data_IF_804413668348
#
_entry.id   IF_804413668348
#
_cell.length_a   1.000
_cell.length_b   1.000
_cell.length_c   1.000
_cell.angle_alpha   90.00
_cell.angle_beta   90.00
_cell.angle_gamma   90.00
#
_symmetry.space_group_name_H-M   'P 1'
#
loop_
_entity.id
_entity.type
_entity.pdbx_description
1 polymer ?
#
# COMPACT_ATOMS: atom_id res chain seq x y z
N UNK A 1 25.01 -52.37 -53.31
CA UNK A 1 23.46 -52.38 -53.23
C UNK A 1 23.02 -52.00 -51.83
N UNK A 2 23.70 -51.26 -51.01
CA UNK A 2 22.79 -50.49 -49.21
C UNK A 2 21.92 -49.17 -50.03
N UNK A 3 20.50 -50.04 -49.85
CA UNK A 3 19.20 -49.05 -49.76
C UNK A 3 19.19 -48.29 -48.36
N UNK A 4 19.65 -47.29 -48.33
CA UNK A 4 18.93 -46.49 -46.99
C UNK A 4 17.60 -45.80 -46.90
N UNK A 5 16.93 -46.70 -46.31
CA UNK A 5 15.49 -46.06 -45.84
C UNK A 5 15.27 -44.39 -45.52
N UNK A 6 15.40 -44.11 -45.61
CA UNK A 6 14.48 -42.58 -45.30
C UNK A 6 13.27 -42.53 -44.90
N UNK A 7 13.19 -42.81 -43.34
CA UNK A 7 11.95 -42.42 -42.12
C UNK A 7 11.70 -40.90 -42.46
N UNK A 8 10.35 -40.46 -43.15
CA UNK A 8 9.71 -38.98 -43.28
C UNK A 8 9.52 -39.04 -41.76
N UNK A 9 9.46 -38.54 -41.65
CA UNK A 9 8.88 -37.91 -39.61
C UNK A 9 7.80 -36.71 -40.58
N UNK A 10 6.53 -37.68 -40.26
CA UNK A 10 6.14 -36.76 -40.61
C UNK A 10 5.47 -35.67 -39.35
N UNK A 11 5.82 -35.14 -39.23
CA UNK A 11 5.62 -33.24 -38.57
C UNK A 11 4.10 -33.00 -38.05
N UNK A 12 3.24 -33.94 -37.62
CA UNK A 12 1.73 -33.77 -37.53
C UNK A 12 1.71 -32.41 -36.65
N UNK A 13 1.69 -31.33 -37.52
CA UNK A 13 1.33 -29.86 -36.82
C UNK A 13 0.10 -30.41 -35.95
N UNK A 14 -0.10 -30.62 -34.54
CA UNK A 14 -0.44 -30.43 -33.49
C UNK A 14 -0.93 -28.86 -33.24
N UNK A 15 -2.19 -28.53 -33.99
CA UNK A 15 -2.79 -27.40 -33.77
C UNK A 15 -3.20 -27.09 -32.35
N UNK A 16 -2.62 -26.68 -31.09
CA UNK A 16 -2.92 -26.16 -30.08
C UNK A 16 -3.72 -25.31 -29.61
N UNK A 17 -5.16 -25.63 -30.60
CA UNK A 17 -6.14 -24.70 -30.05
C UNK A 17 -6.00 -24.62 -28.35
N UNK A 18 -5.26 -23.60 -28.26
CA UNK A 18 -5.77 -22.92 -26.78
C UNK A 18 -7.29 -22.63 -26.41
N UNK A 19 -8.17 -23.31 -25.97
CA UNK A 19 -9.20 -23.13 -25.71
C UNK A 19 -9.45 -22.34 -24.44
N UNK A 20 -9.54 -20.67 -25.18
CA UNK A 20 -9.61 -19.35 -24.29
C UNK A 20 -10.48 -19.74 -23.40
N UNK A 21 -9.95 -20.56 -21.79
CA UNK A 21 -10.68 -20.80 -20.78
C UNK A 21 -10.98 -19.40 -20.13
N UNK A 22 -12.18 -18.58 -20.53
CA UNK A 22 -12.20 -17.54 -19.23
C UNK A 22 -12.36 -18.18 -17.55
N UNK A 23 -12.57 -17.63 -17.46
CA UNK A 23 -12.91 -18.14 -15.76
C UNK A 23 -14.55 -17.56 -15.38
N UNK A 24 -14.98 -18.22 -14.43
CA UNK A 24 -16.46 -18.63 -14.38
C UNK A 24 -17.36 -17.52 -13.83
N UNK A 25 -18.12 -17.10 -14.11
CA UNK A 25 -19.20 -15.68 -13.56
C UNK A 25 -20.61 -16.89 -13.18
N UNK A 26 -21.15 -16.04 -12.15
CA UNK A 26 -22.46 -16.65 -11.87
C UNK A 26 -23.46 -16.68 -13.09
N UNK A 27 -23.36 -16.02 -14.62
CA UNK A 27 -23.85 -16.04 -15.38
C UNK A 27 -23.49 -17.42 -16.44
N UNK A 28 -22.96 -18.06 -16.15
CA UNK A 28 -22.02 -19.62 -16.52
C UNK A 28 -23.39 -20.80 -16.10
N UNK A 29 -23.53 -21.39 -16.93
CA UNK A 29 -24.41 -22.77 -16.24
C UNK A 29 -23.85 -23.54 -15.79
N UNK A 30 -22.33 -23.68 -15.56
CA UNK A 30 -21.66 -24.30 -14.90
C UNK A 30 -21.29 -23.84 -13.44
N UNK A 31 -21.62 -22.42 -13.34
CA UNK A 31 -21.98 -21.81 -12.35
C UNK A 31 -22.25 -23.10 -10.71
N UNK A 32 -21.04 -22.62 -9.74
CA UNK A 32 -21.59 -23.79 -8.48
C UNK A 32 -22.97 -23.06 -8.05
N UNK A 33 -23.77 -24.63 -7.77
CA UNK A 33 -24.69 -24.38 -6.77
C UNK A 33 -24.70 -23.84 -5.59
N UNK A 34 -25.95 -23.04 -4.96
CA UNK A 34 -26.35 -22.34 -3.38
C UNK A 34 -25.94 -24.04 -2.81
N UNK A 35 -25.86 -25.22 -3.02
CA UNK A 35 -25.58 -26.39 -2.47
C UNK A 35 -23.97 -26.60 -2.43
N UNK A 36 -23.03 -26.43 -2.90
CA UNK A 36 -21.77 -26.40 -3.69
C UNK A 36 -21.35 -25.60 -2.63
N UNK A 37 -21.68 -24.23 -2.62
CA UNK A 37 -21.31 -22.80 -1.84
C UNK A 37 -21.68 -23.41 -0.17
N UNK A 38 -22.60 -23.92 -0.40
CA UNK A 38 -23.16 -24.41 1.25
C UNK A 38 -21.58 -25.31 2.06
N UNK A 39 -21.85 -26.31 1.16
CA UNK A 39 -20.70 -27.58 0.92
C UNK A 39 -19.19 -26.94 1.70
N UNK A 40 -18.87 -26.23 0.40
CA UNK A 40 -17.50 -24.97 0.88
C UNK A 40 -17.79 -24.65 2.18
N UNK A 41 -18.52 -23.68 2.70
CA UNK A 41 -18.84 -22.89 4.03
C UNK A 41 -18.80 -23.80 4.89
N UNK A 42 -19.57 -25.17 5.29
CA UNK A 42 -19.27 -26.59 5.80
C UNK A 42 -17.80 -26.47 5.99
N UNK A 43 -17.09 -26.64 5.02
CA UNK A 43 -15.77 -27.38 4.80
C UNK A 43 -14.35 -26.34 5.60
N UNK A 44 -15.35 -25.07 5.48
CA UNK A 44 -14.19 -23.82 5.97
C UNK A 44 -14.72 -23.56 7.53
N UNK A 45 -15.54 -23.84 8.23
CA UNK A 45 -16.04 -23.62 9.71
C UNK A 45 -16.77 -22.37 9.34
N UNK A 46 -18.17 -22.37 8.53
CA UNK A 46 -19.37 -21.29 8.34
C UNK A 46 -18.33 -19.74 8.23
N UNK A 47 -17.48 -20.01 7.14
CA UNK A 47 -16.65 -18.70 7.19
C UNK A 47 -16.89 -18.04 5.79
N UNK A 48 -17.87 -18.65 4.83
CA UNK A 48 -18.09 -17.79 3.71
C UNK A 48 -19.19 -16.94 3.83
N UNK A 49 -18.99 -15.73 3.17
CA UNK A 49 -19.64 -14.74 3.15
C UNK A 49 -20.46 -14.32 1.61
N UNK A 50 -21.11 -14.57 1.43
CA UNK A 50 -22.62 -13.72 0.18
C UNK A 50 -22.33 -12.49 0.29
N UNK A 51 -21.59 -11.95 -0.68
CA UNK A 51 -21.52 -10.28 -0.92
C UNK A 51 -22.83 -9.52 -1.20
N UNK A 52 -22.40 -8.39 -0.55
CA UNK A 52 -23.98 -7.41 -0.87
C UNK A 52 -23.58 -5.70 -0.82
N UNK A 53 -23.24 -5.29 -1.95
CA UNK A 53 -22.95 -4.12 -2.30
C UNK A 53 -23.33 -3.24 -1.17
N UNK A 54 -22.60 -2.90 -0.55
CA UNK A 54 -22.76 -2.00 1.06
C UNK A 54 -23.99 -0.79 0.72
N UNK A 55 -23.43 -0.03 -0.52
CA UNK A 55 -23.94 1.08 -0.97
C UNK A 55 -25.26 0.49 -1.72
N UNK A 56 -25.62 -0.57 -2.20
CA UNK A 56 -27.27 -1.13 -2.71
C UNK A 56 -28.49 -0.16 -2.13
N UNK A 57 -27.92 -0.51 -0.36
CA UNK A 57 -28.89 0.19 0.53
C UNK A 57 -29.35 1.86 0.29
N UNK A 58 -28.27 2.47 -0.78
CA UNK A 58 -28.60 4.02 -1.06
C UNK A 58 -29.93 3.93 -2.84
N UNK A 59 -29.92 3.21 -3.34
CA UNK A 59 -30.57 2.37 -4.12
C UNK A 59 -32.36 2.50 -3.61
N UNK A 60 -33.23 2.80 -4.53
CA UNK A 60 -34.80 2.81 -4.09
C UNK A 60 -35.05 1.71 -3.34
N UNK A 61 -34.75 0.75 -4.41
CA UNK A 61 -34.74 -1.07 -3.99
C UNK A 61 -34.16 -1.84 -3.43
N UNK A 62 -33.11 -1.29 -2.99
CA UNK A 62 -32.11 -2.28 -2.27
C UNK A 62 -31.66 -3.38 -3.16
N UNK A 63 -31.31 -3.36 -4.23
CA UNK A 63 -31.44 -4.71 -5.14
C UNK A 63 -30.64 -5.74 -4.62
N UNK A 64 -29.61 -5.52 -4.08
CA UNK A 64 -28.66 -6.36 -3.04
C UNK A 64 -29.52 -6.84 -1.73
N UNK A 65 -30.96 -6.01 -1.15
CA UNK A 65 -30.57 -6.15 0.23
C UNK A 65 -29.40 -6.25 1.01
N UNK A 66 -28.53 -4.78 0.70
CA UNK A 66 -27.37 -4.92 1.65
C UNK A 66 -28.38 -4.88 3.20
N UNK A 67 -27.77 -4.65 4.27
CA UNK A 67 -28.11 -4.35 5.36
C UNK A 67 -27.90 -2.81 6.26
N UNK A 68 -26.76 -2.81 5.52
CA UNK A 68 -26.28 -1.41 6.07
C UNK A 68 -27.27 -0.27 5.56
N UNK A 69 -27.61 0.67 6.47
CA UNK A 69 -28.36 2.19 5.99
C UNK A 69 -27.54 3.06 5.51
N UNK A 70 -28.26 3.68 4.24
CA UNK A 70 -27.22 4.56 3.23
C UNK A 70 -27.19 5.73 3.99
N UNK A 71 -27.65 6.50 5.06
CA UNK A 71 -27.25 7.44 5.43
C UNK A 71 -25.67 7.37 6.03
N UNK A 72 -25.15 5.81 6.73
CA UNK A 72 -24.22 5.63 7.51
C UNK A 72 -23.00 4.70 6.26
N UNK A 73 -23.76 4.61 5.12
CA UNK A 73 -22.55 4.63 4.12
C UNK A 73 -22.08 5.60 3.64
N UNK A 74 -22.99 6.60 3.47
CA UNK A 74 -22.51 8.09 3.23
C UNK A 74 -21.75 8.69 4.38
N UNK A 75 -21.61 8.99 5.31
CA UNK A 75 -21.09 9.34 6.08
C UNK A 75 -20.13 8.96 6.64
N UNK A 76 -19.42 7.72 6.17
CA UNK A 76 -18.52 6.97 6.51
C UNK A 76 -17.85 6.41 5.42
N UNK A 77 -18.64 7.07 3.95
CA UNK A 77 -17.35 6.44 2.60
C UNK A 77 -16.39 7.50 1.98
N UNK A 78 -15.82 8.74 2.99
CA UNK A 78 -14.76 8.45 2.75
C UNK A 78 -13.47 7.95 3.87
N UNK A 79 -14.22 7.40 4.86
CA UNK A 79 -13.16 6.38 5.76
C UNK A 79 -12.37 5.11 5.34
N UNK A 80 -11.30 5.15 5.50
CA UNK A 80 -10.18 4.09 5.14
C UNK A 80 -10.90 2.80 5.88
N UNK A 81 -11.07 2.91 7.06
CA UNK A 81 -11.54 1.87 8.08
C UNK A 81 -12.83 1.12 7.50
N UNK A 82 -13.65 2.32 7.34
CA UNK A 82 -15.21 1.79 6.63
C UNK A 82 -14.65 0.72 5.61
N UNK A 83 -13.79 0.68 4.70
CA UNK A 83 -13.85 0.09 3.34
C UNK A 83 -12.92 -0.48 3.84
N UNK A 84 -11.98 -0.77 5.10
CA UNK A 84 -11.26 -2.02 5.45
C UNK A 84 -12.41 -3.01 5.85
N UNK A 85 -13.07 -2.96 6.44
CA UNK A 85 -14.17 -3.43 7.70
C UNK A 85 -15.00 -4.50 6.58
N UNK A 86 -15.32 -3.90 5.54
CA UNK A 86 -16.24 -4.57 4.49
C UNK A 86 -15.46 -5.48 3.26
N UNK A 87 -15.65 -6.44 3.46
CA UNK A 87 -14.92 -7.17 2.96
C UNK A 87 -15.53 -7.26 1.23
N UNK A 88 -16.04 -6.64 0.61
CA UNK A 88 -17.25 -6.19 -0.25
C UNK A 88 -16.46 -4.80 -0.58
N UNK A 89 -16.50 -3.96 0.09
CA UNK A 89 -16.23 -3.04 -0.23
C UNK A 89 -15.24 -2.56 -1.03
N UNK A 90 -15.13 -1.60 -1.98
CA UNK A 90 -14.42 -1.77 -3.02
C UNK A 90 -13.28 -2.40 -3.96
N UNK A 91 -14.01 -3.93 -3.61
CA UNK A 91 -13.56 -5.17 -4.33
C UNK A 91 -14.49 -6.16 -5.31
N UNK A 92 -16.02 -6.00 -4.81
CA UNK A 92 -16.93 -6.52 -5.93
C UNK A 92 -16.75 -7.67 -6.07
N UNK A 93 -16.38 -8.78 -4.81
CA UNK A 93 -16.82 -9.89 -5.29
C UNK A 93 -17.52 -10.30 -4.99
N UNK A 94 -18.02 -11.74 -5.60
CA UNK A 94 -19.55 -12.57 -5.25
C UNK A 94 -19.21 -13.42 -4.08
N UNK A 95 -18.41 -14.09 -3.64
CA UNK A 95 -18.28 -14.44 -1.91
C UNK A 95 -16.91 -14.38 -1.98
N UNK A 96 -16.83 -14.57 -0.13
CA UNK A 96 -15.62 -14.10 0.67
C UNK A 96 -15.39 -14.90 1.37
N UNK A 97 -13.94 -15.46 1.53
CA UNK A 97 -13.90 -16.37 2.61
C UNK A 97 -13.50 -15.39 3.59
N UNK A 98 -13.95 -15.09 4.78
CA UNK A 98 -13.61 -14.41 6.47
C UNK A 98 -12.63 -15.41 7.08
N UNK A 99 -11.17 -15.43 6.42
CA UNK A 99 -10.11 -16.14 6.39
C UNK A 99 -9.02 -15.85 7.87
N UNK A 100 -9.18 -16.79 8.68
CA UNK A 100 -8.84 -16.80 10.38
C UNK A 100 -7.47 -17.93 10.70
N UNK A 101 -7.37 -18.82 9.51
CA UNK A 101 -6.22 -19.86 9.09
C UNK A 101 -5.98 -20.05 8.04
N UNK A 102 -4.78 -20.62 7.69
CA UNK A 102 -4.09 -21.04 6.57
C UNK A 102 -5.13 -22.27 5.77
N UNK A 103 -5.60 -23.06 6.84
CA UNK A 103 -6.29 -24.18 6.24
C UNK A 103 -7.49 -23.72 5.63
N UNK A 104 -8.32 -22.71 6.26
CA UNK A 104 -9.46 -22.21 5.66
C UNK A 104 -9.07 -21.86 4.03
N UNK A 105 -8.17 -21.00 4.02
CA UNK A 105 -7.05 -20.69 2.64
C UNK A 105 -7.26 -21.34 1.48
N UNK A 106 -6.63 -22.55 2.39
CA UNK A 106 -5.87 -23.80 1.68
C UNK A 106 -7.67 -24.65 1.18
N UNK A 107 -7.78 -25.13 1.40
CA UNK A 107 -9.34 -25.58 1.30
C UNK A 107 -10.15 -24.64 -0.08
N UNK A 108 -10.28 -23.12 0.69
CA UNK A 108 -10.78 -21.98 -0.53
C UNK A 108 -10.51 -22.12 -2.02
N UNK A 109 -8.98 -22.35 -1.97
CA UNK A 109 -8.46 -21.86 -3.09
C UNK A 109 -8.17 -23.12 -3.67
N UNK A 110 -8.12 -24.36 -3.12
CA UNK A 110 -8.38 -25.56 -4.11
C UNK A 110 -9.79 -25.70 -4.70
N UNK A 111 -10.37 -25.87 -4.20
CA UNK A 111 -11.83 -25.74 -4.26
C UNK A 111 -12.31 -24.44 -5.28
N UNK A 112 -12.11 -23.27 -5.50
CA UNK A 112 -12.05 -22.25 -6.37
C UNK A 112 -11.31 -22.60 -7.12
N UNK A 113 -9.73 -22.91 -7.41
CA UNK A 113 -9.11 -23.58 -8.78
C UNK A 113 -9.58 -24.83 -9.36
N UNK A 114 -10.30 -25.80 -8.81
CA UNK A 114 -11.08 -27.08 -9.35
C UNK A 114 -11.83 -26.50 -9.94
N UNK A 115 -12.99 -25.76 -9.57
CA UNK A 115 -14.05 -24.83 -10.09
C UNK A 115 -13.84 -23.91 -11.21
N UNK A 116 -12.13 -23.59 -11.57
CA UNK A 116 -11.67 -22.20 -12.75
C UNK A 116 -12.45 -21.41 -12.24
N UNK A 117 -13.04 -20.58 -11.07
CA UNK A 117 -13.43 -19.49 -10.39
C UNK A 117 -12.14 -18.64 -10.55
N UNK A 118 -12.23 -17.35 -10.63
CA UNK A 118 -11.38 -16.19 -10.36
C UNK A 118 -11.43 -16.13 -8.53
N UNK A 119 -10.01 -15.93 -8.35
CA UNK A 119 -9.75 -16.05 -6.64
C UNK A 119 -8.97 -14.78 -7.03
N UNK A 120 -9.72 -13.60 -5.80
CA UNK A 120 -9.13 -12.20 -5.44
C UNK A 120 -8.47 -12.33 -4.00
N UNK A 121 -7.15 -11.78 -3.47
CA UNK A 121 -6.93 -11.65 -2.58
C UNK A 121 -7.20 -10.31 -1.72
N UNK A 122 -7.90 -10.30 -0.61
CA UNK A 122 -7.89 -8.90 0.01
C UNK A 122 -7.26 -8.86 1.69
N UNK A 123 -6.56 -8.01 1.86
CA UNK A 123 -6.46 -7.89 3.13
C UNK A 123 -7.31 -6.34 3.83
N UNK A 124 -6.96 -5.24 4.02
CA UNK A 124 -7.67 -4.09 3.80
C UNK A 124 -8.48 -3.59 2.55
N UNK A 125 -7.81 -3.31 1.22
CA UNK A 125 -8.27 -3.09 0.38
C UNK A 125 -7.68 -1.90 0.03
N UNK A 126 -6.70 -1.27 0.62
CA UNK A 126 -5.59 0.22 0.13
C UNK A 126 -4.87 -0.37 -1.07
N UNK A 127 -5.35 -1.18 -2.04
CA UNK A 127 -4.58 -1.02 -3.44
C UNK A 127 -5.64 -0.02 -4.40
N UNK A 128 -4.57 0.76 -5.04
CA UNK A 128 -5.00 1.91 -5.62
C UNK A 128 -4.86 1.51 -6.98
N UNK A 129 -4.35 0.57 -7.46
CA UNK A 129 -4.53 -0.48 -8.75
C UNK A 129 -5.60 -1.22 -9.09
N UNK A 130 -7.02 -1.81 -8.24
CA UNK A 130 -7.74 -2.91 -8.21
C UNK A 130 -7.49 -4.23 -8.26
N UNK A 131 -5.84 -4.19 -8.03
CA UNK A 131 -5.22 -5.74 -8.03
C UNK A 131 -5.86 -6.55 -6.65
N UNK A 132 -6.52 -6.00 -5.46
CA UNK A 132 -7.20 -6.52 -4.42
C UNK A 132 -9.01 -6.93 -5.20
N UNK A 133 -8.90 -6.35 -6.08
CA UNK A 133 -11.24 -6.36 -6.57
C UNK A 133 -11.08 -7.32 -7.72
N UNK A 134 -11.97 -7.72 -8.18
CA UNK A 134 -12.23 -8.49 -8.91
C UNK A 134 -13.69 -9.08 -9.37
N UNK A 135 -14.43 -8.88 -10.17
CA UNK A 135 -15.82 -9.13 -10.58
C UNK A 135 -16.13 -10.69 -10.72
N UNK A 136 -17.14 -11.12 -10.06
CA UNK A 136 -17.80 -12.64 -10.18
C UNK A 136 -16.40 -13.84 -9.11
N UNK A 137 -15.50 -12.96 -8.46
CA UNK A 137 -14.35 -13.92 -7.67
C UNK A 137 -14.76 -14.63 -6.51
N UNK A 138 -14.17 -15.39 -5.79
CA UNK A 138 -13.88 -15.78 -4.29
C UNK A 138 -12.85 -14.95 -4.11
N UNK A 139 -12.84 -14.22 -3.20
CA UNK A 139 -12.17 -13.17 -2.27
C UNK A 139 -11.83 -14.07 -0.81
N UNK A 140 -10.15 -14.22 -1.16
CA UNK A 140 -9.79 -14.44 0.03
C UNK A 140 -9.27 -13.37 1.33
N UNK A 141 -10.36 -12.96 2.31
CA UNK A 141 -10.07 -11.61 2.92
C UNK A 141 -9.06 -12.11 3.82
N UNK A 142 -8.13 -11.69 4.28
CA UNK A 142 -6.94 -11.69 5.00
C UNK A 142 -7.35 -11.11 6.42
N UNK A 143 -8.17 -10.09 6.85
CA UNK A 143 -8.38 -8.80 7.75
C UNK A 143 -8.09 -9.75 9.09
N UNK A 144 -8.71 -10.59 9.29
CA UNK A 144 -8.57 -11.14 10.73
C UNK A 144 -7.73 -12.35 11.22
N UNK A 145 -6.85 -12.40 10.10
CA UNK A 145 -5.31 -12.99 10.62
C UNK A 145 -4.70 -11.63 10.96
N UNK A 146 -4.56 -11.57 12.23
CA UNK A 146 -4.08 -10.79 13.14
C UNK A 146 -2.82 -11.12 14.47
N UNK A 147 -2.61 -12.35 13.98
CA UNK A 147 -1.29 -13.33 14.84
C UNK A 147 -0.50 -11.89 14.78
N UNK A 148 0.24 -12.12 15.76
CA UNK A 148 1.55 -11.13 16.12
C UNK A 148 2.55 -11.45 17.21
N UNK A 149 3.67 -11.44 16.99
CA UNK A 149 4.88 -12.32 17.69
C UNK A 149 5.98 -11.58 17.78
N UNK A 150 6.32 -10.79 18.73
CA UNK A 150 8.10 -10.32 18.53
C UNK A 150 8.92 -11.46 19.41
N UNK A 151 10.00 -11.83 18.23
CA UNK A 151 10.73 -12.81 19.13
C UNK A 151 12.48 -12.33 18.68
N UNK A 152 12.91 -12.14 19.95
CA UNK A 152 14.38 -11.40 20.13
C UNK A 152 15.46 -12.12 19.93
N UNK A 153 15.00 -13.33 19.76
CA UNK A 153 15.87 -14.55 19.34
C UNK A 153 16.19 -15.69 18.09
N UNK A 154 15.06 -14.88 17.10
CA UNK A 154 14.77 -15.67 16.09
C UNK A 154 15.75 -16.13 15.02
N UNK A 155 16.18 -17.68 14.88
CA UNK A 155 16.98 -18.38 14.32
C UNK A 155 17.08 -17.91 12.51
N UNK A 156 18.09 -17.08 12.17
CA UNK A 156 17.79 -17.02 10.62
C UNK A 156 18.44 -18.12 9.59
N UNK A 157 16.86 -18.75 8.94
CA UNK A 157 17.33 -20.13 8.38
C UNK A 157 18.77 -20.28 7.58
N UNK A 158 19.43 -21.05 7.68
CA UNK A 158 20.56 -21.07 6.50
C UNK A 158 21.75 -20.47 7.52
N UNK A 159 21.71 -19.80 8.62
CA UNK A 159 22.63 -19.45 9.24
C UNK A 159 22.97 -19.70 10.85
N UNK A 160 23.72 -19.40 11.53
CA UNK A 160 24.36 -19.47 13.14
C UNK A 160 23.77 -18.09 13.65
N UNK A 161 23.32 -17.49 13.51
CA UNK A 161 23.02 -15.46 13.64
C UNK A 161 21.51 -16.07 14.31
N UNK A 162 20.79 -15.26 15.32
CA UNK A 162 19.53 -14.98 15.52
C UNK A 162 19.31 -12.81 15.25
N UNK A 163 18.09 -12.84 15.17
CA UNK A 163 17.60 -11.54 14.79
C UNK A 163 16.30 -11.11 15.53
N UNK A 164 16.18 -9.67 16.01
CA UNK A 164 15.01 -9.60 16.73
C UNK A 164 13.96 -9.58 15.13
N UNK A 165 13.08 -10.06 15.63
CA UNK A 165 12.09 -10.29 14.39
C UNK A 165 10.58 -10.13 14.92
N UNK A 166 9.86 -9.24 14.37
CA UNK A 166 8.39 -9.21 14.58
C UNK A 166 7.43 -10.32 13.57
N UNK A 167 7.33 -11.35 13.82
CA UNK A 167 6.27 -11.97 13.34
C UNK A 167 4.77 -11.62 13.13
N UNK A 168 4.50 -11.22 11.91
CA UNK A 168 3.49 -10.63 11.55
C UNK A 168 1.90 -11.53 10.37
N UNK A 169 0.88 -11.98 10.86
CA UNK A 169 -0.31 -12.26 9.96
C UNK A 169 -0.56 -10.97 9.68
N UNK A 170 -0.99 -11.83 7.84
CA UNK A 170 -0.55 -10.83 6.95
C UNK A 170 -2.35 -10.10 6.47
N UNK A 171 -3.24 -9.66 7.60
CA UNK A 171 -4.69 -9.20 8.13
C UNK A 171 -3.74 -7.28 8.56
N UNK A 172 -3.00 -7.66 9.15
CA UNK A 172 -1.98 -6.31 9.89
C UNK A 172 -1.84 -5.25 8.68
N UNK A 173 -1.97 -3.96 9.03
CA UNK A 173 -1.65 -3.44 8.52
C UNK A 173 -0.29 -2.83 8.65
N UNK A 174 0.80 -1.72 7.79
CA UNK A 174 1.80 -1.21 8.39
C UNK A 174 1.84 -0.49 9.75
N UNK A 175 1.00 0.13 9.80
CA UNK A 175 0.36 1.16 10.79
C UNK A 175 0.29 0.38 12.32
N UNK A 176 -0.49 -0.97 12.42
CA UNK A 176 -0.70 -1.75 13.13
C UNK A 176 0.72 -2.69 13.78
N UNK A 177 1.61 -3.11 12.76
CA UNK A 177 2.71 -3.91 12.76
C UNK A 177 3.34 -3.35 13.53
N UNK A 178 3.63 -1.94 13.19
CA UNK A 178 4.84 -0.73 13.62
C UNK A 178 4.14 -0.77 15.30
N UNK A 179 2.83 -0.65 15.51
CA UNK A 179 2.88 -0.02 16.75
C UNK A 179 2.99 -1.58 17.73
N UNK A 180 2.76 -2.79 17.55
CA UNK A 180 3.40 -3.59 17.94
C UNK A 180 4.59 -3.79 17.84
N UNK A 181 5.48 -3.95 17.24
CA UNK A 181 7.12 -3.57 17.51
C UNK A 181 7.48 -2.30 18.36
N UNK A 182 6.49 -1.34 18.41
CA UNK A 182 7.02 -0.34 19.35
C UNK A 182 6.70 -0.51 20.75
N UNK A 183 5.70 -1.46 21.42
CA UNK A 183 5.44 -2.32 22.54
C UNK A 183 7.00 -2.95 23.28
N UNK A 184 7.61 -3.13 22.33
CA UNK A 184 9.25 -3.52 22.58
C UNK A 184 10.36 -2.47 22.73
N UNK A 185 10.28 -1.27 22.19
CA UNK A 185 10.75 -0.28 21.14
C UNK A 185 11.46 -0.85 20.38
N UNK A 186 11.25 -1.34 19.52
CA UNK A 186 11.63 -1.72 17.99
C UNK A 186 10.84 -0.98 17.31
N UNK A 187 11.24 -0.54 15.81
CA UNK A 187 10.68 -0.38 14.55
C UNK A 187 10.74 -1.77 13.33
N UNK A 188 10.33 -2.02 12.66
CA UNK A 188 10.18 -2.59 11.42
C UNK A 188 10.92 -2.54 10.34
N UNK A 189 11.46 -3.08 9.79
CA UNK A 189 11.80 -3.25 7.93
C UNK A 189 10.91 -2.62 7.15
N UNK A 190 10.98 -1.80 6.61
CA UNK A 190 9.92 -1.25 5.23
C UNK A 190 9.97 -1.63 4.75
N UNK A 191 10.92 -3.12 4.18
CA UNK A 191 11.42 -4.20 3.24
C UNK A 191 10.46 -5.14 2.92
N UNK A 192 9.27 -5.65 3.27
CA UNK A 192 7.81 -5.71 3.21
C UNK A 192 7.36 -5.42 1.95
N UNK A 193 7.52 -3.81 2.05
CA UNK A 193 6.69 -3.19 1.08
C UNK A 193 7.25 -2.87 -0.13
N UNK A 194 8.59 -3.36 -0.51
CA UNK A 194 9.46 -2.62 -1.10
C UNK A 194 10.20 -3.88 -2.24
N UNK A 195 10.21 -5.33 -1.55
CA UNK A 195 10.35 -6.38 -2.02
C UNK A 195 10.06 -6.97 -3.35
N UNK A 196 9.07 -5.55 -4.43
CA UNK A 196 9.66 -5.69 -5.68
C UNK A 196 8.92 -7.05 -6.84
N UNK A 197 7.68 -7.55 -6.11
CA UNK A 197 7.08 -8.54 -7.35
C UNK A 197 6.11 -7.80 -7.34
N UNK A 198 5.25 -7.21 -6.46
CA UNK A 198 3.93 -6.81 -6.51
C UNK A 198 3.44 -7.91 -5.23
N UNK A 199 1.95 -7.50 -4.78
CA UNK A 199 1.25 -8.69 -4.71
C UNK A 199 0.09 -9.36 -5.31
N UNK A 200 -0.12 -10.87 -4.73
CA UNK A 200 -1.46 -11.36 -5.58
C UNK A 200 -0.90 -12.66 -6.25
N UNK A 201 0.64 -12.36 -7.15
CA UNK A 201 0.95 -13.30 -8.32
C UNK A 201 1.46 -14.48 -7.93
N UNK A 202 2.45 -15.02 -6.23
CA UNK A 202 2.91 -16.11 -6.63
C UNK A 202 2.28 -16.88 -5.06
N UNK A 203 1.09 -16.43 -4.59
CA UNK A 203 0.46 -17.13 -3.72
C UNK A 203 -0.21 -15.97 -2.47
N UNK A 204 -0.79 -16.89 -1.51
CA UNK A 204 -1.30 -15.92 -0.92
C UNK A 204 -0.58 -16.24 0.91
N UNK A 205 0.04 -14.93 1.08
CA UNK A 205 1.06 -14.55 2.03
C UNK A 205 0.09 -14.90 3.36
N UNK A 206 0.33 -15.28 4.25
CA UNK A 206 -0.48 -15.99 6.05
C UNK A 206 0.02 -14.81 7.17
N UNK A 207 1.50 -14.92 6.61
CA UNK A 207 2.71 -14.54 7.83
C UNK A 207 3.77 -13.79 6.85
N UNK A 208 4.49 -12.69 7.54
CA UNK A 208 5.34 -12.09 7.75
C UNK A 208 6.46 -12.04 8.81
N UNK A 209 7.60 -12.50 8.31
CA UNK A 209 8.80 -12.53 9.50
C UNK A 209 9.86 -11.20 9.10
N UNK A 210 9.19 -10.52 9.62
CA UNK A 210 9.50 -8.67 9.70
C UNK A 210 11.07 -8.33 10.47
N UNK A 211 12.28 -7.88 10.21
CA UNK A 211 13.58 -7.85 11.16
C UNK A 211 13.05 -6.24 11.53
N UNK A 212 13.18 -6.62 13.11
CA UNK A 212 13.01 -5.39 13.68
C UNK A 212 14.12 -4.38 14.63
N UNK A 213 14.58 -3.25 15.03
CA UNK A 213 15.20 -2.42 15.06
C UNK A 213 15.20 -1.72 15.87
N UNK A 214 16.13 -1.83 17.13
CA UNK A 214 15.61 -0.99 18.12
C UNK A 214 15.57 0.74 17.55
N UNK A 215 14.39 1.17 18.32
CA UNK A 215 13.78 2.59 17.79
C UNK A 215 14.78 4.04 17.96
N UNK A 216 14.73 4.83 16.70
CA UNK A 216 15.82 6.05 16.74
C UNK A 216 14.83 7.28 17.98
N UNK A 217 15.86 7.67 18.10
CA UNK A 217 14.92 9.44 17.85
C UNK A 217 14.72 9.72 16.77
N UNK A 218 13.96 10.70 16.48
CA UNK A 218 13.56 11.24 15.49
C UNK A 218 13.69 12.18 15.56
N UNK A 219 14.10 13.31 14.84
CA UNK A 219 14.10 15.05 14.43
C UNK A 219 13.19 15.21 13.22
N UNK A 220 12.21 16.18 13.51
CA UNK A 220 11.11 16.61 12.43
C UNK A 220 11.36 18.39 12.05
N UNK A 221 11.65 18.25 10.83
CA UNK A 221 11.99 19.76 10.33
C UNK A 221 11.38 19.86 8.87
N UNK A 222 11.63 21.07 8.69
CA UNK A 222 11.30 21.16 7.03
C UNK A 222 11.03 22.34 6.34
N UNK A 223 10.31 22.58 5.58
CA UNK A 223 10.55 23.88 4.69
C UNK A 223 9.52 24.28 3.93
N UNK A 224 8.60 25.80 3.64
CA UNK A 224 7.50 25.90 2.75
C UNK A 224 8.40 26.88 1.67
N UNK A 225 7.85 26.41 0.18
CA UNK A 225 8.32 27.68 -0.42
C UNK A 225 6.93 27.51 -1.10
N UNK A 226 6.97 28.89 -1.10
CA UNK A 226 5.71 29.90 -1.63
C UNK A 226 5.91 30.96 -2.22
N UNK A 227 4.89 31.24 -3.67
CA UNK A 227 5.21 32.47 -4.40
C UNK A 227 4.57 34.09 -3.99
N UNK A 228 5.50 35.06 -3.82
CA UNK A 228 5.19 36.39 -3.72
C UNK A 228 4.19 36.94 -4.94
N UNK A 229 3.24 36.57 -4.62
CA UNK A 229 2.31 37.31 -5.58
C UNK A 229 2.15 36.54 -6.84
N UNK A 230 1.36 36.65 -7.79
CA UNK A 230 0.64 35.82 -9.07
C UNK A 230 1.70 36.82 -10.63
N UNK A 231 2.49 36.44 -10.59
CA UNK A 231 3.42 37.21 -11.46
C UNK A 231 4.13 36.31 -12.30
N UNK A 232 4.73 36.69 -13.51
CA UNK A 232 5.63 35.52 -14.37
C UNK A 232 6.82 35.06 -13.87
N UNK A 233 7.28 36.28 -12.78
CA UNK A 233 8.26 35.85 -12.02
C UNK A 233 8.02 35.19 -10.81
N UNK A 234 7.12 35.04 -10.29
CA UNK A 234 7.13 34.78 -9.42
C UNK A 234 6.91 32.76 -9.49
N UNK A 235 6.06 32.92 -10.73
CA UNK A 235 5.54 31.51 -11.57
C UNK A 235 7.18 31.06 -11.52
N UNK A 236 8.27 31.53 -12.67
CA UNK A 236 9.69 30.97 -12.91
C UNK A 236 10.29 30.72 -11.67
N UNK A 237 10.60 31.62 -10.63
CA UNK A 237 10.88 31.30 -9.23
C UNK A 237 10.80 30.69 -8.53
N UNK A 238 9.21 29.83 -8.36
CA UNK A 238 9.14 28.56 -7.80
C UNK A 238 9.25 27.30 -8.09
N UNK A 239 9.06 27.71 -9.60
CA UNK A 239 9.39 26.22 -10.44
C UNK A 239 10.96 26.23 -10.24
N UNK A 240 11.62 27.43 -10.21
CA UNK A 240 13.31 26.77 -10.96
C UNK A 240 13.79 26.20 -8.98
N UNK A 241 13.03 26.51 -8.39
CA UNK A 241 13.34 26.81 -6.58
C UNK A 241 12.38 24.74 -6.22
N UNK A 242 11.85 24.21 -7.24
CA UNK A 242 11.76 23.21 -7.07
C UNK A 242 12.54 21.93 -7.53
N UNK A 243 13.36 22.89 -8.82
CA UNK A 243 13.84 21.64 -9.49
C UNK A 243 15.44 21.91 -9.20
N UNK A 244 16.03 22.74 -7.88
CA UNK A 244 17.20 23.15 -7.47
C UNK A 244 17.06 22.26 -5.88
N UNK A 245 15.55 21.86 -5.42
CA UNK A 245 15.24 21.20 -4.25
C UNK A 245 15.41 20.39 -5.00
N UNK A 246 15.02 19.41 -5.83
CA UNK A 246 14.95 18.19 -6.46
C UNK A 246 16.31 17.32 -6.88
N UNK A 247 16.94 18.22 -6.97
CA UNK A 247 18.48 18.16 -7.27
C UNK A 247 19.31 17.97 -6.17
N UNK A 248 18.95 18.56 -4.98
CA UNK A 248 19.31 18.85 -3.89
C UNK A 248 18.78 17.41 -2.84
N UNK A 249 17.84 16.60 -3.23
CA UNK A 249 17.36 15.55 -2.65
C UNK A 249 18.38 14.28 -2.15
N UNK A 250 19.37 13.56 -3.48
CA UNK A 250 19.93 12.92 -3.11
C UNK A 250 20.86 13.44 -2.43
N UNK A 251 21.96 14.51 -2.33
CA UNK A 251 22.55 14.60 -1.49
C UNK A 251 22.23 14.94 -0.07
N UNK A 252 20.93 15.58 0.30
CA UNK A 252 20.15 14.82 1.66
C UNK A 252 19.86 13.77 1.74
N UNK A 253 19.62 12.68 1.01
CA UNK A 253 19.18 11.54 1.41
C UNK A 253 20.46 10.59 1.91
N UNK A 254 21.57 10.73 1.41
CA UNK A 254 23.16 10.92 1.62
C UNK A 254 23.77 11.05 3.11
N UNK A 255 23.00 12.34 3.15
CA UNK A 255 23.34 12.93 4.67
C UNK A 255 22.49 12.43 5.65
N UNK A 256 21.49 11.58 5.24
CA UNK A 256 20.67 10.84 6.34
C UNK A 256 19.08 11.36 6.83
N UNK A 257 18.60 12.22 5.64
CA UNK A 257 17.10 13.02 5.64
C UNK A 257 16.24 11.63 4.97
N UNK A 258 15.44 11.40 5.60
CA UNK A 258 14.35 10.90 5.10
C UNK A 258 12.76 11.94 5.17
N UNK A 259 12.18 11.74 4.10
CA UNK A 259 10.85 13.02 4.22
C UNK A 259 10.03 12.72 3.22
N UNK A 260 8.85 13.52 2.93
CA UNK A 260 7.61 13.88 2.20
C UNK A 260 7.71 15.24 1.46
N UNK A 261 7.29 15.61 0.25
CA UNK A 261 6.80 17.03 -0.15
C UNK A 261 5.81 16.59 -0.33
N UNK A 262 4.80 18.13 -0.41
CA UNK A 262 3.45 18.42 -0.96
C UNK A 262 3.72 19.49 -1.71
N UNK A 263 3.51 19.19 -3.26
CA UNK A 263 3.71 20.26 -3.91
C UNK A 263 2.14 20.78 -5.10
N UNK A 264 2.14 21.63 -4.61
CA UNK A 264 0.42 22.31 -5.27
C UNK A 264 0.87 23.28 -6.29
N UNK A 265 0.60 22.85 -7.48
CA UNK A 265 0.53 24.30 -8.17
C UNK A 265 -0.52 25.04 -8.55
N UNK A 266 -0.01 25.97 -9.39
CA UNK A 266 -1.02 27.14 -10.14
C UNK A 266 -0.75 28.04 -10.67
N UNK A 267 -1.32 28.11 -12.03
CA UNK A 267 -1.60 28.59 -13.30
C UNK A 267 -0.98 29.61 -13.72
N UNK A 268 -0.90 31.00 -12.26
CA UNK A 268 -0.71 32.05 -12.60
C UNK A 268 0.46 32.40 -11.67
N UNK A 269 0.62 31.30 -10.33
CA UNK A 269 1.61 31.90 -9.11
C UNK A 269 2.40 31.07 -9.23
N UNK A 270 2.48 29.93 -9.90
CA UNK A 270 3.66 28.65 -9.83
C UNK A 270 3.41 27.46 -8.90
N UNK A 271 4.52 27.07 -8.20
CA UNK A 271 4.15 26.33 -7.06
C UNK A 271 4.53 26.24 -5.36
N UNK A 272 3.34 26.04 -4.68
CA UNK A 272 3.59 26.34 -3.45
C UNK A 272 4.08 24.68 -3.01
N UNK A 273 4.82 24.38 -2.02
CA UNK A 273 5.82 23.41 -1.70
C UNK A 273 5.92 23.26 -0.47
N UNK A 274 5.40 22.41 0.53
CA UNK A 274 5.62 22.23 1.67
C UNK A 274 6.69 20.73 1.79
N UNK A 275 7.48 21.04 2.18
CA UNK A 275 8.92 19.54 2.11
C UNK A 275 8.91 19.96 3.92
N UNK A 276 8.40 18.00 3.95
CA UNK A 276 8.70 17.73 5.38
C UNK A 276 10.45 16.82 5.42
N UNK A 277 11.13 16.46 6.52
CA UNK A 277 12.00 15.68 6.90
C UNK A 277 11.87 15.19 8.33
N UNK A 278 12.97 14.41 8.18
CA UNK A 278 12.88 13.45 9.38
C UNK A 278 14.21 12.99 9.19
N UNK A 279 15.03 12.92 10.56
CA UNK A 279 16.23 12.55 10.91
C UNK A 279 16.44 11.46 12.06
N UNK A 280 16.58 10.72 11.98
CA UNK A 280 16.97 9.42 12.52
C UNK A 280 18.70 9.40 13.36
N UNK A 281 18.56 9.73 15.15
CA UNK A 281 19.36 9.90 15.61
C UNK A 281 20.64 10.39 15.35
N UNK A 282 19.88 12.23 15.33
CA UNK A 282 21.36 12.74 14.79
C UNK A 282 21.05 13.49 16.02
N UNK A 283 21.65 15.29 15.83
CA UNK A 283 21.26 16.71 16.64
C UNK A 283 20.60 17.33 15.45
N UNK A 284 19.89 18.22 16.73
CA UNK A 284 18.75 19.43 16.34
C UNK A 284 19.48 20.26 15.51
N UNK A 285 20.81 20.73 16.13
CA UNK A 285 22.34 21.64 15.42
C UNK A 285 22.31 21.27 14.20
N UNK A 286 22.82 20.23 14.04
CA UNK A 286 23.42 19.52 12.70
C UNK A 286 22.39 19.46 11.19
N UNK A 287 21.02 18.96 11.87
CA UNK A 287 19.79 18.96 10.89
C UNK A 287 19.44 20.68 10.60
N UNK A 288 19.23 21.42 11.00
CA UNK A 288 18.66 22.81 11.17
C UNK A 288 19.61 23.18 10.60
N UNK A 289 21.33 23.00 10.88
CA UNK A 289 22.17 23.66 10.13
C UNK A 289 21.71 23.15 8.57
N UNK A 290 21.82 21.92 8.31
CA UNK A 290 21.61 21.32 6.61
C UNK A 290 20.65 21.97 6.35
N UNK A 291 19.28 21.49 7.02
CA UNK A 291 18.41 22.76 6.13
C UNK A 291 18.56 24.43 5.74
N UNK A 292 19.26 24.70 6.79
CA UNK A 292 19.17 26.29 6.79
C UNK A 292 20.51 26.02 4.85
N UNK A 293 21.20 25.31 4.98
CA UNK A 293 22.29 25.39 3.99
C UNK A 293 21.46 24.96 2.77
N UNK A 294 20.18 24.07 2.27
CA UNK A 294 19.25 23.85 1.66
C UNK A 294 18.94 25.04 1.14
N UNK A 295 18.30 25.72 1.71
CA UNK A 295 17.54 27.05 1.64
C UNK A 295 18.16 27.89 1.44
N UNK A 296 19.22 28.23 1.70
CA UNK A 296 20.50 29.39 1.39
C UNK A 296 20.30 29.23 -0.22
N UNK A 297 21.10 27.99 -0.15
CA UNK A 297 20.87 27.44 -1.94
C UNK A 297 20.06 27.86 -2.98
N UNK A 298 18.72 27.31 -2.52
CA UNK A 298 17.54 27.20 -3.16
C UNK A 298 17.37 28.73 -3.79
N UNK A 299 17.65 29.70 -2.65
CA UNK A 299 17.63 31.21 -2.51
C UNK A 299 18.56 31.82 -3.49
N UNK A 300 19.69 31.75 -3.30
CA UNK A 300 21.05 31.86 -4.34
C UNK A 300 20.26 30.98 -5.91
N UNK A 301 19.54 30.19 -6.02
CA UNK A 301 19.49 29.97 -7.32
C UNK A 301 18.36 30.38 -7.79
N UNK A 302 17.51 31.03 -7.00
CA UNK A 302 16.54 31.87 -7.46
C UNK A 302 16.95 33.60 -7.93
N UNK A 303 18.18 33.91 -7.91
CA UNK A 303 18.51 35.19 -7.45
C UNK A 303 18.52 36.04 -6.54
N UNK A 304 18.38 35.61 -5.23
CA UNK A 304 18.30 35.86 -4.06
C UNK A 304 16.90 36.96 -3.84
N UNK A 305 16.04 37.09 -4.88
CA UNK A 305 14.81 37.87 -4.46
C UNK A 305 13.53 37.56 -3.89
N UNK A 306 13.37 38.35 -3.03
CA UNK A 306 12.45 37.78 -2.08
C UNK A 306 10.90 38.35 -2.08
N UNK A 307 11.17 39.19 -3.68
CA UNK A 307 10.01 39.70 -3.93
C UNK A 307 9.08 38.50 -4.81
N UNK A 308 10.02 37.78 -5.16
CA UNK A 308 8.90 36.74 -6.08
C UNK A 308 8.93 35.22 -5.42
N UNK A 309 9.42 34.91 -4.39
CA UNK A 309 9.48 33.80 -3.48
C UNK A 309 9.57 33.97 -2.04
N UNK A 310 9.15 33.14 -1.12
CA UNK A 310 9.26 33.16 0.29
C UNK A 310 9.67 31.62 0.72
N UNK A 311 10.39 31.65 1.63
CA UNK A 311 11.39 30.26 1.60
C UNK A 311 11.47 30.71 3.09
N UNK A 312 10.55 29.54 3.95
CA UNK A 312 10.04 29.78 5.59
C UNK A 312 10.60 28.31 6.05
N UNK A 313 11.85 28.10 7.00
CA UNK A 313 12.18 27.38 7.89
C UNK A 313 10.70 26.84 8.66
N UNK A 314 10.67 25.60 9.09
CA UNK A 314 9.55 24.88 9.58
C UNK A 314 10.37 24.94 10.98
N UNK A 315 9.31 24.53 12.36
CA UNK A 315 9.95 24.67 13.47
C UNK A 315 10.46 23.24 14.00
N UNK A 316 11.94 22.91 14.34
CA UNK A 316 12.14 22.10 14.18
C UNK A 316 11.76 20.87 15.64
N UNK A 317 11.04 19.84 15.99
CA UNK A 317 10.59 19.11 16.63
C UNK A 317 11.69 18.23 16.98
N UNK A 318 12.03 17.78 18.25
CA UNK A 318 12.62 16.56 19.15
C UNK A 318 11.62 15.80 19.59
N UNK A 319 12.08 14.46 18.64
CA UNK A 319 11.18 12.98 19.21
C UNK A 319 12.47 12.20 20.03
N UNK A 320 12.11 12.19 21.34
CA UNK A 320 12.83 11.38 22.18
C UNK A 320 12.98 10.07 21.72
N UNK A 321 11.74 9.44 21.15
CA UNK A 321 11.63 8.44 21.33
C UNK A 321 10.45 8.37 19.52
N UNK A 322 10.90 6.93 18.91
CA UNK A 322 10.08 7.08 17.48
C UNK A 322 8.49 6.83 18.02
N UNK A 323 7.92 6.44 18.81
CA UNK A 323 6.80 6.21 18.80
C UNK A 323 5.99 7.84 19.31
N UNK A 324 6.62 8.62 19.93
CA UNK A 324 6.03 10.14 20.03
C UNK A 324 6.15 10.48 18.43
N UNK A 325 6.98 10.30 18.07
CA UNK A 325 6.67 10.62 16.84
C UNK A 325 6.21 10.05 16.09
N UNK A 326 5.62 9.01 16.13
CA UNK A 326 4.40 8.08 14.92
C UNK A 326 3.24 8.28 15.59
N UNK A 327 2.90 8.54 17.01
CA UNK A 327 2.07 9.05 17.23
C UNK A 327 1.78 10.51 16.41
N UNK A 328 2.54 11.40 16.77
CA UNK A 328 2.36 12.61 16.07
C UNK A 328 1.87 12.84 14.87
N UNK A 329 2.54 11.46 13.88
CA UNK A 329 2.18 11.56 12.66
C UNK A 329 0.78 11.06 11.89
N UNK A 330 0.53 9.99 13.16
CA UNK A 330 -0.91 9.30 13.51
C UNK A 330 -1.93 10.25 12.99
N UNK A 331 -1.90 11.06 14.52
CA UNK A 331 -2.49 12.20 14.48
C UNK A 331 -3.07 13.59 13.35
N UNK A 332 -1.94 13.45 12.58
CA UNK A 332 -1.90 14.70 11.43
C UNK A 332 -2.15 13.70 10.13
N UNK A 333 -1.99 12.12 9.99
CA UNK A 333 -2.80 11.04 8.61
C UNK A 333 -4.44 11.50 8.34
N UNK A 334 -4.31 11.26 6.74
CA UNK A 334 -5.24 11.44 6.43
C UNK A 334 -6.07 9.78 6.32
N UNK A 335 -7.21 9.79 7.36
CA UNK A 335 -7.53 8.86 6.81
C UNK A 335 -8.56 8.40 5.98
N UNK A 336 -8.36 9.37 5.09
CA UNK A 336 -9.51 9.63 3.98
C UNK A 336 -9.51 8.72 3.04
N UNK A 337 -10.72 8.13 2.07
CA UNK A 337 -10.36 7.06 0.77
C UNK A 337 -12.29 7.41 0.05
N UNK A 338 -12.25 6.30 -0.65
CA UNK A 338 -13.46 6.94 -1.05
C UNK A 338 -13.65 7.17 -2.58
N UNK A 339 -12.81 7.94 -2.99
CA UNK A 339 -12.07 8.43 -4.39
C UNK A 339 -11.57 7.55 -5.54
N UNK A 340 -11.58 7.94 -6.43
CA UNK A 340 -10.49 6.64 -7.59
C UNK A 340 -9.33 7.38 -7.68
N UNK A 341 -8.15 6.53 -7.67
CA UNK A 341 -6.67 6.73 -7.77
C UNK A 341 -6.25 6.70 -9.10
N UNK A 342 -5.38 7.70 -9.92
CA UNK A 342 -4.80 7.51 -10.90
C UNK A 342 -3.16 8.21 -10.58
N UNK A 343 -2.63 7.99 -9.77
CA UNK A 343 -1.50 8.55 -9.62
C UNK A 343 -0.43 7.93 -10.70
N UNK A 344 0.52 8.68 -11.52
CA UNK A 344 1.44 8.10 -12.12
C UNK A 344 2.79 8.39 -11.11
N UNK A 345 3.60 7.13 -11.27
CA UNK A 345 4.92 7.19 -10.18
C UNK A 345 6.50 6.94 -10.74
N UNK A 346 7.14 7.65 -10.42
CA UNK A 346 8.76 7.40 -10.76
C UNK A 346 9.89 7.99 -10.24
N UNK A 347 10.80 7.11 -10.43
CA UNK A 347 12.18 6.73 -9.36
C UNK A 347 12.37 8.10 -10.05
N UNK A 348 13.11 8.68 -9.78
CA UNK A 348 14.18 9.72 -10.25
C UNK A 348 15.56 9.56 -9.53
N UNK A 349 16.33 9.02 -10.73
CA UNK A 349 17.87 8.66 -10.23
C UNK A 349 18.66 10.09 -10.32
N UNK A 350 19.77 9.87 -9.78
CA UNK A 350 20.72 11.16 -9.42
C UNK A 350 20.77 11.69 -11.03
#
# INVERSE_FOLDING_TARGET
>A
MRLLALLLCSAALASSTATRRCKLSPFDATWPTDAEWAALNDSISGSLIKTRPAASSCYKTNPFNAPLNCNIVEANWTQSTFHANFPESISSPFYVVNATSDEQIALAVKWASERNIRIVVKGTGHDLSGRSSGAHSLSIWTRHMQQVEFDPDWRVPGTNKTDNVLIAASGLTYGEAVGHALKYDHVIDLLWAIRGGGAGQYGIVTEYVLKAYPAPSVIETGFTISPRGNTTAAYGGTWNAFSELLRLLPDLMDAGLAGAAVVQGNHKAGVSISQGFYAFNKSKTDTEKLIQMTIDRIYTCTGNDSSILSIVASNTTVHPTYKGFFEALNTGGSNQAGACSMPPSRLLGR
#
